data_IF_512177893139
#
_entry.id   IF_512177893139
#
_cell.length_a   1.000
_cell.length_b   1.000
_cell.length_c   1.000
_cell.angle_alpha   90.00
_cell.angle_beta   90.00
_cell.angle_gamma   90.00
#
_symmetry.space_group_name_H-M   'P 1'
#
loop_
_entity.id
_entity.type
_entity.pdbx_description
1 polymer ?
#
# COMPACT_ATOMS: atom_id res chain seq x y z
N UNK A 1 66.28 9.93 -17.49
CA UNK A 1 64.76 9.84 -17.96
C UNK A 1 63.66 9.05 -17.71
N UNK A 2 62.91 9.63 -16.71
CA UNK A 2 62.22 8.41 -15.96
C UNK A 2 61.08 8.73 -16.46
N UNK A 3 60.10 7.38 -16.53
CA UNK A 3 58.32 7.35 -17.34
C UNK A 3 57.93 6.90 -16.51
N UNK A 4 56.78 7.45 -15.22
CA UNK A 4 56.12 6.83 -14.35
C UNK A 4 54.27 6.53 -15.51
N UNK A 5 54.32 5.45 -15.07
CA UNK A 5 53.24 5.26 -15.40
C UNK A 5 51.91 5.76 -14.75
N UNK A 6 51.02 6.35 -15.63
CA UNK A 6 49.61 7.26 -14.79
C UNK A 6 48.28 6.17 -14.58
N UNK A 7 48.93 5.90 -13.01
CA UNK A 7 47.33 4.41 -13.11
C UNK A 7 46.19 5.53 -12.75
N UNK A 8 45.41 5.88 -13.90
CA UNK A 8 43.90 6.59 -13.80
C UNK A 8 43.05 5.15 -13.05
N UNK A 9 42.61 5.53 -11.75
CA UNK A 9 41.62 4.99 -10.60
C UNK A 9 40.66 5.58 -11.50
N UNK A 10 39.50 4.31 -12.23
CA UNK A 10 38.45 4.65 -12.74
C UNK A 10 37.35 4.33 -11.43
N UNK A 11 37.28 5.29 -10.69
CA UNK A 11 35.79 5.34 -10.05
C UNK A 11 34.71 4.79 -10.48
N UNK A 12 34.48 3.51 -10.35
CA UNK A 12 33.05 3.41 -10.77
C UNK A 12 32.16 3.64 -9.72
N UNK A 13 31.50 4.70 -10.58
CA UNK A 13 30.14 5.65 -9.90
C UNK A 13 29.25 4.26 -10.08
N UNK A 14 29.10 3.34 -8.54
CA UNK A 14 27.79 2.80 -8.31
C UNK A 14 26.71 3.27 -8.82
N UNK A 15 25.85 3.57 -9.57
CA UNK A 15 24.39 4.36 -10.07
C UNK A 15 24.10 3.10 -9.43
N UNK A 16 23.28 3.91 -8.33
CA UNK A 16 21.66 4.06 -6.65
C UNK A 16 20.86 3.69 -8.10
N UNK A 17 20.11 2.57 -8.65
CA UNK A 17 18.97 2.48 -9.05
C UNK A 17 17.68 2.53 -8.52
N UNK A 18 17.64 4.21 -7.62
CA UNK A 18 16.85 4.39 -6.48
C UNK A 18 15.46 3.87 -7.14
N UNK A 19 14.08 3.59 -6.49
CA UNK A 19 12.92 3.01 -6.61
C UNK A 19 12.37 3.96 -7.33
N UNK A 20 12.83 5.62 -7.44
CA UNK A 20 12.19 6.84 -7.76
C UNK A 20 12.52 6.51 -9.90
N UNK A 21 13.08 5.85 -10.16
CA UNK A 21 13.18 5.75 -11.72
C UNK A 21 12.74 5.52 -12.57
N UNK A 22 10.82 4.96 -12.33
CA UNK A 22 9.99 4.60 -12.93
C UNK A 22 9.33 5.76 -12.99
N UNK A 23 9.76 6.82 -14.13
CA UNK A 23 8.93 8.16 -14.63
C UNK A 23 7.82 6.97 -15.47
N UNK A 24 6.70 7.65 -14.87
CA UNK A 24 5.35 6.86 -16.02
C UNK A 24 5.89 7.34 -17.50
N UNK A 25 6.03 6.60 -18.68
CA UNK A 25 6.25 7.03 -19.73
C UNK A 25 4.79 7.03 -20.14
N UNK A 26 4.52 8.32 -20.56
CA UNK A 26 3.45 9.40 -20.91
C UNK A 26 4.03 8.72 -22.35
N UNK A 27 2.63 7.89 -22.61
CA UNK A 27 2.47 7.74 -24.15
C UNK A 27 2.76 8.68 -24.79
N UNK A 28 3.83 9.14 -25.80
CA UNK A 28 3.81 10.36 -26.69
C UNK A 28 2.61 10.02 -27.66
N UNK A 29 1.64 10.87 -27.38
CA UNK A 29 0.69 11.51 -27.91
C UNK A 29 1.53 11.77 -29.17
N UNK A 30 1.33 11.03 -30.99
CA UNK A 30 1.34 12.11 -31.90
C UNK A 30 0.35 12.98 -32.08
N UNK A 31 0.50 14.46 -32.04
CA UNK A 31 -1.01 15.23 -32.63
C UNK A 31 -0.69 14.98 -33.90
N UNK A 32 -2.43 14.13 -34.85
CA UNK A 32 -2.42 14.11 -35.75
C UNK A 32 -3.89 14.84 -35.71
N UNK A 33 -4.19 15.62 -35.80
CA UNK A 33 -5.27 16.83 -36.44
C UNK A 33 -5.37 16.45 -37.74
N UNK A 34 -6.91 15.87 -37.69
CA UNK A 34 -8.20 16.31 -38.38
C UNK A 34 -7.56 15.71 -40.10
N UNK A 35 -8.24 14.45 -40.06
CA UNK A 35 -8.81 13.86 -41.53
C UNK A 35 -9.93 13.18 -40.88
N UNK A 36 -11.13 13.96 -40.85
CA UNK A 36 -12.45 13.09 -40.98
C UNK A 36 -12.16 11.99 -41.94
N UNK A 37 -11.96 11.02 -42.20
CA UNK A 37 -12.46 9.79 -43.17
C UNK A 37 -13.21 8.66 -42.49
N UNK A 38 -14.34 8.22 -42.86
CA UNK A 38 -15.38 6.79 -42.23
C UNK A 38 -14.47 5.70 -42.16
N UNK A 39 -14.34 4.94 -41.07
CA UNK A 39 -14.92 3.58 -40.55
C UNK A 39 -14.42 3.48 -39.38
N UNK A 40 -15.77 2.80 -39.07
CA UNK A 40 -16.06 1.85 -37.75
C UNK A 40 -15.27 0.72 -38.12
N UNK A 41 -13.72 0.81 -37.69
CA UNK A 41 -12.92 -0.34 -38.06
C UNK A 41 -12.82 -1.17 -36.91
N UNK A 42 -14.04 -2.13 -36.95
CA UNK A 42 -13.63 -3.40 -36.23
C UNK A 42 -12.39 -4.27 -36.67
N UNK A 43 -12.24 -4.12 -35.31
CA UNK A 43 -11.08 -5.16 -34.92
C UNK A 43 -11.10 -6.66 -35.15
N UNK A 44 -11.19 -7.21 -36.30
CA UNK A 44 -11.13 -8.65 -36.83
C UNK A 44 -10.63 -9.69 -35.67
N UNK A 45 -10.94 -9.70 -34.79
CA UNK A 45 -10.13 -10.61 -33.37
C UNK A 45 -10.04 -12.02 -33.93
N UNK A 46 -9.21 -12.51 -35.08
CA UNK A 46 -9.04 -13.57 -35.98
C UNK A 46 -7.78 -14.46 -34.84
N UNK A 47 -8.57 -15.75 -34.51
CA UNK A 47 -6.93 -16.74 -33.80
C UNK A 47 -5.60 -17.20 -34.74
N UNK A 48 -6.11 -16.61 -35.58
CA UNK A 48 -4.60 -16.37 -37.19
C UNK A 48 -4.05 -15.12 -36.51
N UNK A 49 -4.15 -14.15 -36.16
CA UNK A 49 -3.18 -12.92 -35.93
C UNK A 49 -1.58 -13.26 -35.20
N UNK A 50 -0.84 -12.26 -34.82
CA UNK A 50 0.66 -13.17 -34.45
C UNK A 50 0.81 -13.17 -32.95
N UNK A 51 -0.70 -13.00 -32.60
CA UNK A 51 -0.25 -13.34 -30.54
C UNK A 51 -0.85 -14.81 -30.72
N UNK A 52 -2.29 -14.81 -31.20
CA UNK A 52 -2.52 -15.91 -31.15
C UNK A 52 -2.20 -17.19 -31.45
N UNK A 53 -0.93 -16.82 -32.83
CA UNK A 53 -0.39 -17.72 -33.97
C UNK A 53 0.82 -18.53 -32.69
N UNK A 54 1.31 -17.56 -32.15
CA UNK A 54 2.74 -18.01 -31.14
C UNK A 54 2.01 -18.56 -29.80
N UNK A 55 1.23 -18.41 -29.43
CA UNK A 55 0.37 -18.53 -28.37
C UNK A 55 0.13 -20.39 -28.84
N UNK A 56 -0.64 -20.87 -29.93
CA UNK A 56 -0.37 -22.10 -30.55
C UNK A 56 0.27 -23.02 -30.40
N UNK A 57 1.64 -21.99 -30.83
CA UNK A 57 3.10 -22.58 -31.39
C UNK A 57 3.61 -23.01 -29.45
N UNK A 58 3.25 -22.16 -29.04
CA UNK A 58 3.90 -22.09 -27.55
C UNK A 58 3.51 -23.87 -26.91
N UNK A 59 2.20 -23.65 -26.89
CA UNK A 59 0.92 -24.93 -26.28
C UNK A 59 1.08 -26.36 -26.92
N UNK A 60 1.57 -25.66 -28.54
CA UNK A 60 1.68 -27.35 -28.98
C UNK A 60 2.66 -28.07 -28.86
N UNK A 61 4.15 -26.75 -28.60
CA UNK A 61 5.31 -27.44 -28.29
C UNK A 61 5.61 -27.98 -26.90
N UNK A 62 4.89 -27.02 -26.15
CA UNK A 62 4.82 -27.73 -24.16
C UNK A 62 4.51 -29.19 -24.31
N UNK A 63 3.01 -29.39 -25.31
CA UNK A 63 2.74 -30.60 -24.96
C UNK A 63 3.61 -31.55 -25.63
N UNK A 64 4.76 -31.32 -26.61
CA UNK A 64 5.19 -32.57 -27.70
C UNK A 64 6.25 -32.32 -26.42
N UNK A 65 7.18 -31.54 -25.98
CA UNK A 65 8.30 -31.55 -25.00
C UNK A 65 7.72 -32.06 -23.70
N UNK A 66 6.17 -31.99 -23.16
CA UNK A 66 6.27 -32.91 -22.23
C UNK A 66 6.40 -34.54 -21.87
N UNK A 67 6.82 -35.55 -22.34
CA UNK A 67 7.26 -36.90 -22.46
C UNK A 67 8.24 -37.29 -22.06
N UNK A 68 9.38 -35.45 -22.54
CA UNK A 68 10.82 -35.76 -22.61
C UNK A 68 11.24 -34.94 -21.25
N UNK A 69 10.52 -34.38 -20.31
CA UNK A 69 10.45 -33.99 -19.25
C UNK A 69 11.04 -35.17 -17.74
N UNK A 70 11.73 -34.39 -17.33
CA UNK A 70 12.22 -35.62 -16.30
C UNK A 70 10.93 -35.75 -15.59
N UNK A 71 10.87 -36.91 -14.58
CA UNK A 71 9.39 -37.34 -14.14
C UNK A 71 9.52 -36.15 -12.93
N UNK A 72 8.63 -35.40 -12.03
CA UNK A 72 8.25 -35.22 -10.87
C UNK A 72 8.79 -35.66 -9.60
N UNK A 73 9.57 -35.46 -9.02
CA UNK A 73 10.09 -36.00 -7.65
C UNK A 73 8.75 -36.18 -6.73
N UNK A 74 8.55 -37.65 -6.69
CA UNK A 74 7.77 -38.65 -5.98
C UNK A 74 7.21 -37.97 -4.16
N UNK A 75 8.53 -37.05 -4.07
CA UNK A 75 8.62 -36.26 -2.65
C UNK A 75 8.07 -34.62 -2.61
N UNK A 76 7.42 -34.71 -2.33
CA UNK A 76 6.98 -33.18 -2.06
C UNK A 76 7.92 -32.15 -1.59
N UNK A 77 9.29 -31.81 -2.00
CA UNK A 77 10.16 -30.72 -1.72
C UNK A 77 9.42 -29.48 -1.03
N UNK A 78 8.85 -29.59 0.08
CA UNK A 78 7.58 -27.81 0.80
C UNK A 78 8.58 -27.36 2.08
N UNK A 79 8.58 -26.63 2.44
CA UNK A 79 8.87 -26.03 3.62
C UNK A 79 8.01 -26.44 4.86
N UNK A 80 6.69 -26.05 4.57
CA UNK A 80 5.37 -26.73 5.19
C UNK A 80 4.82 -27.92 5.57
N UNK A 81 5.32 -29.10 4.61
CA UNK A 81 5.06 -30.20 5.13
C UNK A 81 6.31 -30.95 5.73
N UNK A 82 7.35 -30.91 4.93
CA UNK A 82 8.65 -32.08 5.78
C UNK A 82 9.10 -31.28 5.14
N UNK A 83 10.05 -30.45 6.98
CA UNK A 83 10.95 -29.50 6.83
C UNK A 83 11.90 -29.95 6.82
N UNK A 84 12.04 -31.36 7.15
CA UNK A 84 13.60 -32.18 7.27
C UNK A 84 13.87 -32.20 5.81
N UNK A 85 13.35 -32.78 5.08
CA UNK A 85 13.41 -33.34 3.62
C UNK A 85 13.73 -32.05 2.99
N UNK A 86 13.16 -30.60 3.21
CA UNK A 86 13.29 -29.49 2.26
C UNK A 86 14.48 -29.30 2.91
N UNK A 87 15.11 -28.94 4.41
CA UNK A 87 16.59 -28.81 4.37
C UNK A 87 17.71 -29.45 3.93
N UNK A 88 17.28 -31.07 3.37
CA UNK A 88 18.12 -31.99 2.69
C UNK A 88 18.03 -31.29 1.44
N UNK A 89 17.23 -31.19 0.85
CA UNK A 89 17.04 -30.83 -0.36
C UNK A 89 17.34 -29.34 -0.60
N UNK A 90 17.87 -28.23 -0.24
CA UNK A 90 19.07 -27.40 0.20
C UNK A 90 20.20 -27.66 -0.30
N UNK A 91 20.87 -28.85 0.31
CA UNK A 91 21.91 -29.23 0.33
C UNK A 91 22.54 -30.01 -0.52
N UNK A 92 21.61 -30.48 -1.24
CA UNK A 92 21.74 -31.86 -2.37
C UNK A 92 21.80 -31.10 -3.97
N UNK A 93 22.87 -31.37 -4.44
CA UNK A 93 23.40 -31.21 -5.38
C UNK A 93 22.73 -32.21 -6.45
N UNK A 94 22.22 -32.70 -6.57
CA UNK A 94 21.78 -34.20 -7.37
C UNK A 94 20.28 -33.74 -8.25
N UNK A 95 19.47 -32.83 -7.42
CA UNK A 95 18.20 -32.38 -7.86
C UNK A 95 18.10 -31.03 -8.63
N UNK A 96 17.66 -30.89 -9.61
CA UNK A 96 17.52 -30.27 -10.90
C UNK A 96 17.64 -28.78 -10.16
N UNK A 97 18.26 -28.14 -11.50
CA UNK A 97 18.72 -26.60 -11.02
C UNK A 97 17.98 -25.54 -10.58
N UNK A 98 16.63 -25.90 -11.35
CA UNK A 98 15.47 -24.74 -10.77
C UNK A 98 14.92 -25.36 -9.61
N UNK A 99 14.87 -26.53 -9.10
CA UNK A 99 14.21 -26.93 -7.76
C UNK A 99 15.45 -26.76 -6.72
N UNK A 100 16.36 -26.62 -6.80
CA UNK A 100 17.72 -26.38 -6.18
C UNK A 100 17.55 -24.40 -6.05
N UNK A 101 17.44 -23.99 -6.92
CA UNK A 101 17.29 -22.41 -7.02
C UNK A 101 16.28 -22.25 -6.23
N UNK A 102 15.20 -22.89 -6.38
CA UNK A 102 13.78 -22.35 -5.69
C UNK A 102 14.32 -22.53 -4.14
N UNK A 103 14.55 -23.96 -3.71
CA UNK A 103 15.04 -24.50 -2.94
C UNK A 103 16.15 -23.48 -1.83
N UNK A 104 17.20 -22.76 -2.30
CA UNK A 104 17.80 -21.63 -1.88
C UNK A 104 17.46 -20.28 -1.83
N UNK A 105 16.64 -19.94 -2.34
CA UNK A 105 15.56 -18.54 -2.13
C UNK A 105 14.45 -18.97 -1.21
N UNK A 106 13.49 -19.97 -1.23
CA UNK A 106 12.76 -20.27 0.14
C UNK A 106 13.30 -19.95 0.92
N UNK A 107 12.54 -19.29 2.31
CA UNK A 107 13.01 -19.56 3.98
C UNK A 107 12.39 -20.80 4.11
N UNK A 108 12.81 -21.36 5.95
CA UNK A 108 12.76 -22.44 6.61
C UNK A 108 11.16 -22.25 6.74
N UNK A 109 10.40 -23.14 7.16
CA UNK A 109 8.69 -23.12 7.96
C UNK A 109 8.70 -22.46 8.84
N UNK A 110 9.75 -22.13 10.10
CA UNK A 110 9.99 -21.82 11.40
C UNK A 110 9.83 -19.98 10.96
N UNK A 111 10.60 -19.50 9.46
CA UNK A 111 9.97 -18.53 9.87
C UNK A 111 8.98 -17.89 9.25
N UNK A 112 8.23 -18.64 8.31
CA UNK A 112 6.93 -18.23 7.61
C UNK A 112 5.63 -18.33 9.07
N UNK A 113 5.66 -19.57 10.00
CA UNK A 113 5.59 -19.54 11.22
C UNK A 113 5.26 -18.05 12.19
N UNK A 114 6.62 -17.24 12.35
CA UNK A 114 6.87 -16.37 12.86
C UNK A 114 6.66 -15.33 12.43
N UNK A 115 6.25 -15.09 10.92
CA UNK A 115 5.70 -14.03 10.53
C UNK A 115 4.47 -13.91 10.47
N UNK A 116 3.64 -15.20 10.16
CA UNK A 116 2.14 -15.32 10.62
C UNK A 116 1.44 -15.04 11.89
N UNK A 117 2.61 -14.98 12.99
CA UNK A 117 2.14 -14.93 14.08
C UNK A 117 2.67 -13.60 14.33
N UNK A 118 3.15 -12.90 14.07
CA UNK A 118 3.62 -11.14 13.88
C UNK A 118 2.12 -10.58 13.48
N UNK A 119 2.04 -11.17 11.91
CA UNK A 119 0.60 -10.94 10.99
C UNK A 119 -0.36 -10.26 12.28
N UNK A 120 -0.58 -11.68 12.81
CA UNK A 120 -1.97 -12.29 14.06
C UNK A 120 -1.85 -10.92 14.48
N UNK A 121 -0.60 -10.60 15.70
CA UNK A 121 -0.46 -10.13 16.08
C UNK A 121 -0.62 -8.68 15.84
N UNK A 122 0.03 -8.21 14.89
CA UNK A 122 -0.52 -6.98 14.49
C UNK A 122 -2.01 -6.46 14.09
N UNK A 123 -2.76 -7.54 13.67
CA UNK A 123 -3.79 -7.68 13.52
C UNK A 123 -5.05 -7.45 14.53
N UNK A 124 -4.91 -8.23 15.00
CA UNK A 124 -5.34 -7.91 16.81
C UNK A 124 -5.11 -6.87 17.16
N UNK A 125 -4.31 -6.20 17.14
CA UNK A 125 -3.72 -4.37 17.76
C UNK A 125 -4.35 -3.64 16.96
N UNK A 126 -4.86 -3.73 15.38
CA UNK A 126 -5.12 -3.18 14.67
C UNK A 126 -6.20 -2.95 15.28
N UNK A 127 -7.37 -4.29 15.75
CA UNK A 127 -8.74 -4.31 16.31
C UNK A 127 -9.02 -3.91 16.95
N UNK A 128 -8.24 -4.18 18.08
CA UNK A 128 -7.86 -3.12 19.87
C UNK A 128 -8.34 -2.12 19.20
N UNK A 129 -7.62 -1.16 19.01
CA UNK A 129 -7.44 0.22 18.59
C UNK A 129 -8.63 0.52 17.92
N UNK A 130 -9.37 -0.26 16.95
CA UNK A 130 -10.58 -0.02 16.41
C UNK A 130 -11.73 0.26 17.02
N UNK A 131 -11.94 -0.93 18.31
CA UNK A 131 -12.68 -0.85 19.23
C UNK A 131 -13.09 0.04 20.45
N UNK A 132 -11.69 0.40 20.37
CA UNK A 132 -11.11 1.57 21.44
C UNK A 132 -11.86 2.92 20.89
N UNK A 133 -11.82 3.04 19.50
CA UNK A 133 -12.16 4.31 19.25
C UNK A 133 -13.86 4.32 18.44
N UNK A 134 -14.51 2.71 18.12
CA UNK A 134 -15.54 2.83 18.41
C UNK A 134 -16.55 2.77 19.39
N UNK A 135 -16.03 2.45 20.77
CA UNK A 135 -16.50 2.41 22.11
C UNK A 135 -16.41 3.85 22.57
N UNK A 136 -15.39 3.98 22.14
CA UNK A 136 -15.00 5.75 22.82
C UNK A 136 -16.71 6.71 22.40
N UNK A 137 -17.58 7.24 23.44
CA UNK A 137 -18.28 8.02 23.06
C UNK A 137 -17.54 9.53 23.14
N UNK A 138 -18.61 10.22 22.69
CA UNK A 138 -18.09 11.68 22.43
C UNK A 138 -18.50 12.31 23.81
N UNK A 139 -18.20 13.26 24.47
CA UNK A 139 -18.71 14.19 25.79
C UNK A 139 -20.22 14.50 25.20
N UNK A 140 -20.97 14.34 26.01
CA UNK A 140 -22.52 15.12 25.37
C UNK A 140 -22.62 16.45 25.31
N UNK A 141 -21.84 17.24 24.55
CA UNK A 141 -21.81 18.31 23.98
C UNK A 141 -23.42 19.16 24.07
N UNK A 142 -24.09 19.69 25.59
CA UNK A 142 -24.59 20.65 25.62
C UNK A 142 -24.86 22.29 24.67
N UNK A 143 -25.62 22.16 23.64
CA UNK A 143 -25.43 23.05 22.31
C UNK A 143 -26.35 24.37 23.23
N UNK A 144 -25.94 25.74 23.68
CA UNK A 144 -26.94 26.48 24.26
C UNK A 144 -27.20 27.94 22.99
N UNK A 145 -28.63 27.73 22.96
CA UNK A 145 -28.79 28.50 21.55
C UNK A 145 -28.64 29.85 21.89
N UNK A 146 -28.49 30.53 23.05
CA UNK A 146 -27.90 31.77 23.44
C UNK A 146 -26.54 31.80 23.98
N UNK A 147 -25.02 32.08 23.76
CA UNK A 147 -23.92 31.78 24.27
C UNK A 147 -24.44 33.64 25.32
N UNK A 148 -24.80 34.42 25.35
CA UNK A 148 -24.77 35.64 25.16
C UNK A 148 -25.43 35.64 26.69
N UNK A 149 -26.36 34.66 27.15
CA UNK A 149 -27.14 34.20 28.46
C UNK A 149 -25.99 34.63 29.66
N UNK A 150 -24.54 34.39 29.53
CA UNK A 150 -23.84 34.52 30.62
C UNK A 150 -23.41 35.67 30.74
N UNK A 151 -23.52 36.38 29.23
CA UNK A 151 -22.91 38.12 29.87
C UNK A 151 -24.21 38.95 30.50
N UNK A 152 -25.39 38.60 30.12
CA UNK A 152 -26.54 38.83 30.55
C UNK A 152 -26.69 39.19 32.37
N UNK A 153 -25.83 38.17 33.27
CA UNK A 153 -26.09 38.43 34.25
C UNK A 153 -25.50 39.62 34.85
N UNK A 154 -25.83 40.18 35.85
CA UNK A 154 -25.57 41.39 36.48
C UNK A 154 -23.90 40.66 37.31
N UNK A 155 -22.48 41.37 36.84
CA UNK A 155 -21.52 40.64 37.91
C UNK A 155 -22.18 41.22 39.83
N UNK A 156 -23.15 41.62 39.52
CA UNK A 156 -22.79 41.99 41.27
C UNK A 156 -24.14 41.69 41.83
N UNK A 157 -25.35 40.42 41.13
CA UNK A 157 -25.96 39.62 40.99
C UNK A 157 -27.47 40.49 41.29
N UNK A 158 -27.29 41.95 40.61
CA UNK A 158 -28.88 42.89 40.84
C UNK A 158 -29.52 42.09 40.11
N UNK A 159 -31.01 42.20 40.24
CA UNK A 159 -32.11 41.64 39.54
C UNK A 159 -32.37 42.80 38.79
N UNK A 160 -32.52 42.55 37.83
CA UNK A 160 -33.34 43.37 36.59
C UNK A 160 -34.31 44.13 36.73
N UNK A 161 -34.42 45.46 36.74
CA UNK A 161 -35.53 46.35 37.14
C UNK A 161 -35.29 46.63 38.86
N UNK A 162 -34.46 46.06 39.60
CA UNK A 162 -34.59 45.99 41.37
C UNK A 162 -33.87 47.39 41.87
N UNK A 163 -33.87 48.37 40.61
CA UNK A 163 -33.07 49.96 41.33
C UNK A 163 -34.26 50.68 40.08
N UNK A 164 -34.60 51.45 41.21
CA UNK A 164 -35.67 52.54 40.35
C UNK A 164 -34.90 54.16 40.36
N UNK A 165 -34.30 54.25 39.13
CA UNK A 165 -34.05 55.60 38.89
C UNK A 165 -34.79 56.86 39.40
N UNK A 166 -34.06 57.39 40.53
CA UNK A 166 -34.43 58.83 41.14
C UNK A 166 -33.63 59.87 41.00
N UNK A 167 -32.58 60.01 39.69
CA UNK A 167 -32.21 61.20 39.72
C UNK A 167 -32.81 62.51 39.41
N UNK A 168 -34.21 62.51 38.91
CA UNK A 168 -35.11 63.86 38.30
C UNK A 168 -36.11 63.74 39.71
N UNK A 169 -36.29 62.73 41.06
CA UNK A 169 -36.63 63.17 42.06
C UNK A 169 -36.92 64.29 42.84
N UNK A 170 -37.74 65.30 42.33
CA UNK A 170 -38.04 66.74 42.76
C UNK A 170 -38.93 66.42 43.95
N UNK A 171 -38.03 66.50 45.36
CA UNK A 171 -39.05 66.11 46.63
C UNK A 171 -39.49 67.58 46.86
N UNK A 172 -40.42 67.71 47.79
CA UNK A 172 -41.40 69.11 47.68
C UNK A 172 -41.60 68.76 49.52
N UNK A 173 -41.13 69.72 50.51
CA UNK A 173 -41.05 69.74 51.92
C UNK A 173 -42.42 69.76 51.67
N UNK A 174 -42.75 69.07 53.14
CA UNK A 174 -44.12 68.77 53.21
C UNK A 174 -44.42 70.63 54.47
N UNK A 175 -45.52 70.84 54.09
CA UNK A 175 -46.16 72.23 54.91
C UNK A 175 -46.75 71.72 56.57
#
# INVERSE_FOLDING_TARGET
MSLRPLFRHATALNAARGIATSAPRRAAHSDHHGAEDQSDTYTNESFFSPSWRNAFIILTASILIYPYLPSPSHKPVSPSLDPEAFAAARKDETLPALTRWFAKQTENAEVWTKRNDKHLELTKEAAETKLLFQEGERPKVMRMRYPSSFEQASPHSIAVGSQADLSDLKIRPAQ
#
